data_IF_696312970432
#
_entry.id   IF_696312970432
#
_cell.length_a   1.000
_cell.length_b   1.000
_cell.length_c   1.000
_cell.angle_alpha   90.00
_cell.angle_beta   90.00
_cell.angle_gamma   90.00
#
_symmetry.space_group_name_H-M   'P 1'
#
loop_
_entity.id
_entity.type
_entity.pdbx_description
1 polymer ?
#
# COMPACT_ATOMS: atom_id res chain seq x y z
N UNK A 1 7.38 -17.65 5.68
CA UNK A 1 7.58 -18.04 4.50
C UNK A 1 7.31 -16.62 4.14
N UNK A 2 8.12 -16.50 2.94
CA UNK A 2 7.71 -15.00 2.20
C UNK A 2 7.14 -15.10 0.88
N UNK A 3 6.35 -14.38 0.76
CA UNK A 3 5.32 -13.89 0.04
C UNK A 3 5.69 -14.12 -1.55
N UNK A 4 6.82 -14.13 -1.47
CA UNK A 4 7.62 -13.72 -2.86
C UNK A 4 8.13 -15.30 -3.28
N UNK A 5 8.19 -15.62 -4.49
CA UNK A 5 8.73 -16.76 -4.94
C UNK A 5 10.66 -16.25 -5.21
N UNK A 6 11.32 -16.94 -5.06
CA UNK A 6 13.04 -16.19 -5.13
C UNK A 6 12.92 -15.85 -6.45
N UNK A 7 13.76 -15.54 -6.85
CA UNK A 7 14.34 -14.57 -8.15
C UNK A 7 14.84 -16.15 -9.05
N UNK A 8 14.33 -16.57 -9.68
CA UNK A 8 15.47 -17.67 -10.95
C UNK A 8 16.21 -17.11 -11.78
N UNK A 9 15.74 -16.31 -12.80
CA UNK A 9 16.52 -15.66 -13.53
C UNK A 9 16.91 -13.74 -13.72
N UNK A 10 17.85 -13.79 -14.04
CA UNK A 10 18.85 -13.13 -14.43
C UNK A 10 17.59 -11.37 -14.49
N UNK A 11 17.38 -10.23 -14.21
CA UNK A 11 17.06 -9.08 -14.95
C UNK A 11 17.55 -9.03 -16.40
N UNK A 12 18.83 -8.62 -16.11
CA UNK A 12 19.73 -8.04 -17.05
C UNK A 12 20.16 -9.10 -18.16
N UNK A 13 20.28 -10.61 -18.04
CA UNK A 13 20.67 -10.97 -19.19
C UNK A 13 19.54 -12.36 -18.93
N UNK A 14 19.04 -12.31 -18.70
CA UNK A 14 18.27 -13.82 -19.21
C UNK A 14 18.43 -14.85 -17.96
N UNK A 15 19.63 -14.91 -17.73
CA UNK A 15 20.43 -16.19 -17.65
C UNK A 15 19.71 -16.94 -15.82
N UNK A 16 20.09 -18.13 -15.44
CA UNK A 16 19.81 -18.44 -14.23
C UNK A 16 20.43 -17.66 -12.78
N UNK A 17 19.99 -17.18 -12.29
CA UNK A 17 20.96 -16.70 -10.97
C UNK A 17 21.05 -17.90 -9.62
N UNK A 18 22.19 -17.44 -9.01
CA UNK A 18 22.86 -18.52 -7.98
C UNK A 18 22.26 -17.55 -6.65
N UNK A 19 22.20 -17.87 -5.55
CA UNK A 19 21.72 -17.38 -4.16
C UNK A 19 23.29 -17.54 -3.49
N UNK A 20 24.31 -16.60 -3.23
CA UNK A 20 25.52 -16.64 -2.61
C UNK A 20 25.66 -15.13 -2.05
N UNK A 21 27.38 -15.13 -1.81
CA UNK A 21 27.02 -13.79 -0.67
C UNK A 21 27.74 -12.82 -2.05
N UNK A 22 27.01 -11.59 -2.42
CA UNK A 22 28.17 -11.03 -3.12
C UNK A 22 29.58 -10.55 -2.42
N UNK A 23 29.78 -10.66 -3.47
CA UNK A 23 31.58 -9.96 -3.70
C UNK A 23 31.96 -8.60 -3.22
N UNK A 24 30.44 -7.22 -2.87
CA UNK A 24 30.77 -6.12 -2.52
C UNK A 24 30.77 -5.74 -1.36
N UNK A 25 30.75 -7.03 -0.43
CA UNK A 25 30.85 -7.17 1.02
C UNK A 25 29.56 -6.94 1.61
N UNK A 26 28.20 -7.37 0.96
CA UNK A 26 27.01 -7.99 1.56
C UNK A 26 26.84 -8.96 2.66
N UNK A 27 26.34 -9.24 3.40
CA UNK A 27 26.60 -10.27 4.48
C UNK A 27 25.57 -11.23 4.41
N UNK A 28 24.32 -10.85 3.57
CA UNK A 28 23.05 -11.81 3.14
C UNK A 28 23.47 -12.58 1.67
N UNK A 29 22.60 -13.49 1.79
CA UNK A 29 22.31 -14.27 0.56
C UNK A 29 21.83 -13.09 -0.65
N UNK A 30 22.29 -13.15 -1.52
CA UNK A 30 21.49 -12.29 -2.86
C UNK A 30 21.53 -13.06 -4.15
N UNK A 31 20.32 -12.92 -4.84
CA UNK A 31 20.50 -13.33 -6.30
C UNK A 31 21.49 -13.13 -7.02
N UNK A 32 22.74 -13.67 -7.58
CA UNK A 32 23.50 -13.32 -8.51
C UNK A 32 23.77 -14.05 -9.59
N UNK A 33 24.23 -13.06 -10.78
CA UNK A 33 24.40 -13.93 -11.91
C UNK A 33 25.53 -14.17 -12.19
N UNK A 34 25.55 -15.44 -12.59
CA UNK A 34 26.50 -15.80 -12.52
C UNK A 34 27.52 -15.72 -14.30
N UNK A 35 26.50 -14.99 -14.96
CA UNK A 35 27.37 -14.72 -16.45
C UNK A 35 27.71 -13.53 -16.15
N UNK A 36 27.20 -12.06 -16.10
CA UNK A 36 27.04 -11.04 -16.05
C UNK A 36 27.30 -10.23 -14.59
N UNK A 37 27.48 -11.58 -13.73
CA UNK A 37 27.64 -10.59 -12.18
C UNK A 37 26.73 -9.80 -11.49
N UNK A 38 25.80 -9.65 -12.36
CA UNK A 38 24.66 -8.22 -11.60
C UNK A 38 24.26 -9.07 -10.27
N UNK A 39 23.88 -8.68 -9.12
CA UNK A 39 23.36 -8.36 -8.11
C UNK A 39 22.05 -8.37 -7.95
N UNK A 40 21.46 -8.43 -7.56
CA UNK A 40 19.57 -8.64 -7.48
C UNK A 40 19.89 -8.34 -5.83
N UNK A 41 18.84 -7.39 -5.40
CA UNK A 41 18.33 -6.63 -4.49
C UNK A 41 17.00 -6.33 -4.14
N UNK A 42 16.55 -7.09 -3.58
CA UNK A 42 14.62 -7.00 -3.12
C UNK A 42 14.65 -6.29 -1.92
N UNK A 43 13.87 -5.32 -2.13
CA UNK A 43 13.32 -4.27 -0.79
C UNK A 43 11.51 -4.62 -0.66
N UNK A 44 11.51 -4.52 0.51
CA UNK A 44 10.29 -4.05 0.52
C UNK A 44 9.35 -3.39 -0.11
N UNK A 45 7.89 -3.94 -1.11
CA UNK A 45 7.05 -3.55 -1.60
C UNK A 45 6.18 -1.81 -0.80
N UNK A 46 6.42 -0.88 -0.94
CA UNK A 46 5.78 -0.02 -0.51
C UNK A 46 4.43 0.39 -1.00
N UNK A 47 3.44 0.41 -0.13
CA UNK A 47 1.92 0.67 0.17
C UNK A 47 1.67 2.06 0.34
N UNK A 48 1.43 3.15 0.05
CA UNK A 48 0.51 4.15 -0.23
C UNK A 48 -0.68 4.90 -0.15
N UNK A 49 -1.21 5.49 0.49
CA UNK A 49 -2.63 5.48 1.14
C UNK A 49 -3.43 6.55 1.85
N UNK A 50 -4.49 6.93 1.95
CA UNK A 50 -4.57 8.24 2.68
C UNK A 50 -5.76 7.67 3.84
N UNK A 51 -5.64 8.89 4.38
CA UNK A 51 -7.13 8.81 5.82
C UNK A 51 -7.75 9.52 5.38
N UNK A 52 -8.42 9.93 4.30
CA UNK A 52 -9.48 11.12 3.52
C UNK A 52 -10.81 11.20 4.79
N UNK A 53 -11.02 12.51 5.11
CA UNK A 53 -11.62 13.27 6.28
C UNK A 53 -12.40 14.34 5.84
N UNK A 54 -13.79 14.34 6.43
CA UNK A 54 -14.49 15.58 6.50
C UNK A 54 -14.31 16.46 7.52
N UNK A 55 -14.44 17.52 7.43
CA UNK A 55 -14.31 18.22 8.47
C UNK A 55 -15.04 18.33 9.96
N UNK A 56 -16.01 17.49 9.79
CA UNK A 56 -16.77 16.96 10.84
C UNK A 56 -16.14 15.31 11.81
N UNK A 57 -15.07 15.24 10.74
CA UNK A 57 -14.15 14.18 11.41
C UNK A 57 -15.31 12.42 10.74
N UNK A 58 -15.55 12.40 9.90
CA UNK A 58 -16.17 11.43 8.98
C UNK A 58 -14.68 10.48 8.29
N UNK A 59 -14.67 9.64 8.01
CA UNK A 59 -13.53 8.99 6.89
C UNK A 59 -14.21 8.34 6.08
N UNK A 60 -13.28 8.55 4.79
CA UNK A 60 -13.80 7.74 3.63
C UNK A 60 -13.09 6.60 3.68
N UNK A 61 -14.18 5.79 3.37
CA UNK A 61 -13.83 4.42 3.19
C UNK A 61 -14.04 3.60 1.91
N UNK A 62 -13.34 2.81 1.41
CA UNK A 62 -13.33 1.98 -0.40
C UNK A 62 -13.93 0.33 0.56
N UNK A 63 -15.03 0.16 -0.44
CA UNK A 63 -15.36 -1.52 -0.21
C UNK A 63 -14.80 -2.29 -1.61
N UNK A 64 -13.42 -3.01 -1.44
CA UNK A 64 -13.10 -3.91 -2.43
C UNK A 64 -13.58 -4.90 -3.38
N UNK A 65 -13.44 -3.99 -4.62
CA UNK A 65 -14.04 -5.11 -5.62
C UNK A 65 -12.78 -6.14 -6.18
N UNK A 66 -11.90 -6.43 -5.41
CA UNK A 66 -10.81 -7.15 -5.75
C UNK A 66 -10.33 -7.93 -4.72
N UNK A 67 -9.83 -8.97 -5.15
CA UNK A 67 -8.85 -9.98 -4.21
C UNK A 67 -7.49 -9.42 -3.93
N UNK A 68 -6.77 -9.88 -2.42
CA UNK A 68 -7.66 -10.89 -1.43
C UNK A 68 -8.37 -9.18 -0.50
N UNK A 69 -9.28 -10.04 -0.21
CA UNK A 69 -10.43 -9.81 0.97
C UNK A 69 -11.61 -8.89 -0.13
N UNK A 70 -11.85 -9.51 -1.03
CA UNK A 70 -13.35 -9.04 -1.96
C UNK A 70 -14.07 -8.63 -0.61
N UNK A 71 -15.09 -7.40 -0.79
CA UNK A 71 -16.29 -6.78 -0.59
C UNK A 71 -15.91 -6.68 0.86
N UNK A 72 -14.54 -6.95 1.45
CA UNK A 72 -14.32 -5.71 2.96
C UNK A 72 -13.68 -4.65 2.45
N UNK A 73 -13.77 -3.37 3.73
CA UNK A 73 -13.79 -2.12 3.72
C UNK A 73 -12.01 -1.89 4.07
N UNK A 74 -11.70 -0.99 3.20
CA UNK A 74 -10.79 -0.27 3.24
C UNK A 74 -10.35 1.18 3.15
N UNK A 75 -9.02 1.63 3.90
CA UNK A 75 -8.60 3.06 3.43
C UNK A 75 -7.93 3.13 1.65
N UNK A 76 -8.64 4.31 0.76
CA UNK A 76 -8.08 4.05 0.21
C UNK A 76 -6.41 4.16 -0.72
N UNK A 77 -5.90 2.57 -0.92
CA UNK A 77 -4.67 2.26 -0.84
C UNK A 77 -4.08 1.73 -1.84
N UNK A 78 -2.89 1.54 -2.48
CA UNK A 78 -2.26 0.49 -3.24
C UNK A 78 -0.81 0.67 -3.69
N UNK A 79 0.14 0.20 -4.77
CA UNK A 79 1.27 -0.28 -4.77
C UNK A 79 2.31 1.06 -5.26
N UNK A 80 2.91 1.83 -4.37
CA UNK A 80 3.81 3.17 -5.18
C UNK A 80 4.28 2.30 -6.58
N UNK A 81 4.33 3.61 -7.31
CA UNK A 81 5.14 3.65 -8.66
C UNK A 81 6.11 3.96 -8.53
N UNK A 82 6.73 3.40 -9.82
CA UNK A 82 8.21 4.41 -10.08
C UNK A 82 7.97 5.89 -10.64
N UNK A 83 8.89 6.66 -10.42
CA UNK A 83 8.83 8.29 -10.55
C UNK A 83 7.47 9.10 -9.98
N UNK A 84 7.03 8.46 -8.76
CA UNK A 84 6.45 9.49 -7.76
C UNK A 84 6.80 9.28 -6.61
N UNK A 85 6.34 10.42 -5.86
CA UNK A 85 7.00 10.43 -4.20
C UNK A 85 5.51 9.21 -3.27
N UNK A 86 5.84 8.94 -2.36
CA UNK A 86 4.80 8.72 -1.37
C UNK A 86 3.31 8.98 -1.29
N UNK A 87 3.89 10.14 -0.80
CA UNK A 87 2.19 11.38 -0.88
C UNK A 87 1.82 11.53 -2.67
N UNK A 88 2.10 11.34 -3.28
CA UNK A 88 1.84 11.52 -4.64
C UNK A 88 1.33 9.98 -4.89
N UNK A 89 1.55 9.58 -4.55
CA UNK A 89 1.11 7.85 -5.28
C UNK A 89 0.41 7.66 -3.75
N UNK A 90 -0.33 8.34 -2.77
CA UNK A 90 -1.20 8.09 -1.84
C UNK A 90 -2.17 8.96 -2.57
N UNK A 91 -2.22 10.29 -2.95
CA UNK A 91 -3.22 10.58 -3.55
C UNK A 91 -3.97 10.17 -5.04
N UNK A 92 -3.12 9.17 -6.05
CA UNK A 92 -3.46 9.07 -7.16
C UNK A 92 -4.25 7.77 -6.56
N UNK A 93 -3.98 6.39 -6.00
CA UNK A 93 -4.85 5.87 -5.33
C UNK A 93 -6.41 6.53 -4.63
N UNK A 94 -6.40 7.52 -4.12
CA UNK A 94 -7.31 7.67 -3.68
C UNK A 94 -8.34 8.30 -4.72
N UNK A 95 -7.73 8.77 -5.76
CA UNK A 95 -8.51 9.31 -6.77
C UNK A 95 -8.66 7.73 -7.52
N UNK A 96 -8.26 6.99 -7.98
CA UNK A 96 -8.58 6.20 -8.70
C UNK A 96 -9.52 4.89 -7.91
N UNK A 97 -9.55 4.81 -6.54
CA UNK A 97 -10.23 4.01 -5.68
C UNK A 97 -11.47 4.47 -5.64
N UNK A 98 -11.62 5.90 -5.37
CA UNK A 98 -12.98 6.70 -4.52
C UNK A 98 -13.06 7.49 -5.73
N UNK A 99 -12.05 7.85 -6.45
CA UNK A 99 -12.44 9.27 -7.83
C UNK A 99 -13.01 10.59 -6.02
N UNK A 100 -11.88 11.12 -5.32
CA UNK A 100 -12.44 11.26 -4.50
C UNK A 100 -11.35 12.76 -4.28
N UNK A 101 -11.64 13.69 -4.60
CA UNK A 101 -10.87 14.98 -4.76
C UNK A 101 -10.66 15.77 -2.93
N UNK A 102 -9.12 15.64 -2.75
CA UNK A 102 -8.31 15.51 -1.36
C UNK A 102 -7.66 16.90 -1.62
N UNK A 103 -7.02 17.58 -0.52
CA UNK A 103 -5.93 18.19 0.18
C UNK A 103 -5.32 17.32 1.17
N UNK A 104 -4.34 17.17 0.27
CA UNK A 104 -2.75 16.30 1.24
C UNK A 104 -2.48 16.63 2.25
N UNK A 105 -2.54 16.11 3.44
CA UNK A 105 -1.69 16.26 4.80
C UNK A 105 -0.93 15.90 5.33
N UNK A 106 -0.14 15.55 6.06
CA UNK A 106 1.15 15.04 6.71
C UNK A 106 0.82 13.42 6.53
N UNK A 107 2.08 12.49 6.75
CA UNK A 107 2.41 11.20 7.15
C UNK A 107 1.30 11.49 8.60
N UNK A 108 1.08 10.13 8.55
CA UNK A 108 0.02 10.02 9.97
C UNK A 108 0.65 8.64 10.46
N UNK A 109 0.41 7.22 9.42
CA UNK A 109 1.48 6.51 10.13
C UNK A 109 1.71 5.25 9.40
N UNK A 110 2.94 5.00 9.63
CA UNK A 110 4.23 4.28 8.95
C UNK A 110 4.27 2.51 9.65
N UNK A 111 3.52 1.31 9.16
CA UNK A 111 3.09 -0.16 9.72
C UNK A 111 3.96 -0.60 8.30
N UNK A 112 4.64 -1.46 9.60
CA UNK A 112 5.71 -2.43 8.73
C UNK A 112 5.13 -4.50 8.67
N UNK A 113 5.02 -5.02 7.52
CA UNK A 113 4.13 -5.86 7.35
C UNK A 113 5.63 -7.18 6.97
N UNK A 114 6.32 -7.47 7.94
CA UNK A 114 7.34 -8.36 7.35
C UNK A 114 7.28 -9.37 7.18
N UNK A 115 6.05 -10.23 6.96
CA UNK A 115 5.22 -11.38 6.83
C UNK A 115 5.13 -11.41 5.27
N UNK A 116 4.17 -10.57 4.53
CA UNK A 116 4.46 -10.07 3.50
C UNK A 116 5.64 -9.57 2.72
N UNK A 117 6.33 -8.72 3.43
CA UNK A 117 7.61 -7.89 2.36
C UNK A 117 7.08 -6.25 2.06
N UNK A 118 6.32 -5.83 3.14
CA UNK A 118 5.43 -4.62 2.66
C UNK A 118 6.10 -3.45 3.94
N UNK A 119 5.58 -2.37 3.96
CA UNK A 119 6.13 -1.25 4.29
C UNK A 119 4.67 0.21 4.04
N UNK A 120 3.78 0.29 4.85
CA UNK A 120 2.25 0.76 4.67
C UNK A 120 2.99 2.36 5.37
N UNK A 121 2.38 3.44 4.12
CA UNK A 121 2.21 4.89 4.64
C UNK A 121 0.86 5.21 4.53
N UNK A 122 0.42 6.15 5.21
CA UNK A 122 -0.88 6.68 5.29
C UNK A 122 -0.43 8.02 5.66
N UNK A 123 -1.02 8.83 5.38
CA UNK A 123 -1.26 9.89 4.99
C UNK A 123 -2.85 11.24 5.32
N UNK A 124 -2.99 11.62 6.07
CA UNK A 124 -3.89 12.75 6.44
C UNK A 124 -4.40 13.36 5.32
N UNK A 125 -5.68 13.31 5.07
CA UNK A 125 -6.04 14.33 3.87
C UNK A 125 -7.42 14.62 3.90
N UNK A 126 -7.87 15.57 3.83
CA UNK A 126 -9.34 16.69 3.97
C UNK A 126 -9.84 16.54 2.62
N UNK A 127 -10.89 16.09 2.58
CA UNK A 127 -11.69 16.07 1.81
C UNK A 127 -12.35 17.70 1.00
N UNK A 128 -12.48 17.56 -0.42
CA UNK A 128 -12.71 19.01 -0.88
C UNK A 128 -13.91 19.01 -1.44
N UNK A 129 -15.01 17.77 -1.32
CA UNK A 129 -16.43 17.14 -1.33
C UNK A 129 -16.98 16.13 -0.91
N UNK A 130 -17.83 15.85 -0.64
CA UNK A 130 -18.31 14.71 -0.20
C UNK A 130 -19.09 14.09 -1.32
N UNK A 131 -18.59 14.35 -3.15
CA UNK A 131 -18.78 13.61 -3.83
C UNK A 131 -17.68 12.37 -4.41
N UNK A 132 -18.07 11.17 -4.48
CA UNK A 132 -16.97 10.12 -4.84
C UNK A 132 -17.93 9.26 -6.42
N UNK A 133 -16.65 9.02 -7.47
CA UNK A 133 -16.77 8.20 -8.41
C UNK A 133 -15.65 6.90 -8.32
N UNK A 134 -16.31 6.27 -7.44
CA UNK A 134 -15.13 5.07 -6.99
C UNK A 134 -14.48 4.09 -8.87
N UNK A 135 -13.89 3.81 -9.01
CA UNK A 135 -12.91 3.02 -9.79
C UNK A 135 -13.52 1.56 -9.82
N UNK A 136 -12.86 0.96 -10.76
CA UNK A 136 -13.44 -0.70 -11.04
C UNK A 136 -12.96 -1.22 -9.97
N UNK A 137 -12.06 -1.08 -9.28
CA UNK A 137 -11.65 -1.97 -7.90
C UNK A 137 -12.12 -1.57 -6.87
N UNK A 138 -13.34 -0.68 -7.04
CA UNK A 138 -14.27 -0.12 -5.50
C UNK A 138 -15.84 -0.11 -5.35
N UNK A 139 -16.17 -1.10 -4.90
CA UNK A 139 -17.46 -1.34 -4.78
C UNK A 139 -18.63 -0.43 -5.04
N UNK A 140 -18.06 0.46 -3.54
CA UNK A 140 -18.67 1.42 -2.77
C UNK A 140 -17.87 2.07 -2.28
N UNK A 141 -17.82 3.72 -2.48
CA UNK A 141 -17.11 4.52 -1.67
C UNK A 141 -17.76 4.91 -0.24
N UNK A 142 -17.64 5.59 0.80
CA UNK A 142 -18.91 5.83 2.06
C UNK A 142 -18.00 6.34 2.98
N UNK A 143 -18.31 7.38 3.52
CA UNK A 143 -17.87 8.16 4.76
C UNK A 143 -18.70 7.68 6.49
N UNK A 144 -17.85 7.15 6.71
CA UNK A 144 -18.47 6.65 8.63
C UNK A 144 -17.61 7.65 9.32
N UNK A 145 -18.69 7.91 11.00
CA UNK A 145 -18.42 8.10 12.02
C UNK A 145 -17.64 6.76 12.55
N UNK A 146 -16.93 7.58 13.43
CA UNK A 146 -16.04 5.87 14.36
C UNK A 146 -17.10 4.81 14.76
N UNK A 147 -18.46 5.24 15.52
CA UNK A 147 -19.18 4.25 15.60
C UNK A 147 -20.19 3.48 14.36
N UNK A 148 -19.97 3.89 13.22
CA UNK A 148 -20.53 2.97 12.41
C UNK A 148 -19.24 2.36 11.48
N UNK A 149 -18.06 2.62 11.46
CA UNK A 149 -16.90 1.86 10.98
C UNK A 149 -17.45 0.25 11.64
N UNK A 150 -17.09 -0.72 9.75
CA UNK A 150 -17.42 -1.73 10.41
C UNK A 150 -16.10 -2.74 10.90
N UNK A 151 -15.58 -2.32 11.77
CA UNK A 151 -14.66 -2.96 12.06
C UNK A 151 -14.26 -4.64 12.67
N UNK A 152 -15.27 -5.23 12.29
CA UNK A 152 -15.22 -6.45 11.54
C UNK A 152 -15.03 -6.74 10.41
N UNK A 153 -15.17 -5.97 9.40
CA UNK A 153 -15.57 -5.87 8.25
C UNK A 153 -14.26 -5.24 7.53
N UNK A 154 -13.32 -4.70 8.03
CA UNK A 154 -12.31 -4.30 7.78
C UNK A 154 -11.18 -5.43 7.05
N UNK A 155 -10.29 -5.05 5.61
CA UNK A 155 -9.98 -5.88 4.98
C UNK A 155 -8.35 -6.15 6.08
N UNK A 156 -7.68 -4.95 6.10
CA UNK A 156 -6.76 -5.31 6.90
C UNK A 156 -5.73 -4.77 8.28
N UNK A 157 -5.37 -5.91 8.83
CA UNK A 157 -4.67 -5.02 10.36
C UNK A 157 -4.30 -3.52 10.23
N UNK A 158 -3.60 -3.49 8.88
CA UNK A 158 -2.93 -1.63 9.13
C UNK A 158 -4.00 -0.76 8.64
N UNK A 159 -4.82 -1.23 8.04
CA UNK A 159 -5.90 -0.06 8.05
C UNK A 159 -6.95 -0.02 9.43
N UNK A 160 -7.05 -1.09 10.07
CA UNK A 160 -7.60 -1.15 11.19
C UNK A 160 -6.64 -0.69 12.34
N UNK A 161 -5.34 -0.68 12.62
CA UNK A 161 -4.31 0.18 13.10
C UNK A 161 -4.73 1.50 13.14
N UNK A 162 -4.58 2.33 11.63
CA UNK A 162 -4.37 3.56 11.31
C UNK A 162 -5.68 4.11 11.81
N UNK A 163 -6.50 3.35 11.59
CA UNK A 163 -8.58 4.00 11.92
C UNK A 163 -8.08 4.03 13.32
N UNK A 164 -8.17 2.87 14.30
CA UNK A 164 -8.04 3.46 15.45
C UNK A 164 -6.82 4.40 16.31
N UNK A 165 -6.14 4.45 15.76
CA UNK A 165 -5.18 5.48 15.64
C UNK A 165 -5.51 7.28 15.38
N UNK A 166 -6.51 7.06 14.32
CA UNK A 166 -7.13 8.75 14.16
C UNK A 166 -8.36 9.01 15.23
N UNK A 167 -9.03 7.90 15.26
CA UNK A 167 -10.57 8.43 16.36
C UNK A 167 -9.87 8.27 18.01
N UNK A 168 -8.29 7.75 18.47
CA UNK A 168 -7.81 8.20 19.55
C UNK A 168 -8.11 9.75 19.87
#
# INVERSE_FOLDING_TARGET
MTYRSPIKHCRNCGNAVVYRLPDDGDTKLRAVCPVCNTVHYENPLNVVGTVPTTPDGRVLLCKRNIEPRWGKWTLPAGFMELDETTSQGAARETDEEAGAQIQMGPLFSVLNVPRVGQVHFFYLASLLSEKFNPGFETIEARLFTEAEVPWDEIAFRTVKETLEAYFA
#
